data_IF_529883640165
#
_entry.id   IF_529883640165
#
_cell.length_a   1.000
_cell.length_b   1.000
_cell.length_c   1.000
_cell.angle_alpha   90.00
_cell.angle_beta   90.00
_cell.angle_gamma   90.00
#
_symmetry.space_group_name_H-M   'P 1'
#
loop_
_entity.id
_entity.type
_entity.pdbx_description
1 polymer ?
#
# COMPACT_ATOMS: atom_id res chain seq x y z
N UNK A 1 -54.46 13.75 60.48
CA UNK A 1 -53.81 14.41 58.64
C UNK A 1 -52.15 13.77 58.94
N UNK A 2 -52.14 12.66 58.67
CA UNK A 2 -50.74 12.12 58.24
C UNK A 2 -50.10 11.73 57.06
N UNK A 3 -49.84 12.75 56.55
CA UNK A 3 -48.89 13.46 54.94
C UNK A 3 -47.40 12.94 54.92
N UNK A 4 -47.51 11.71 53.86
CA UNK A 4 -46.32 11.46 53.32
C UNK A 4 -45.95 9.90 53.45
N UNK A 5 -45.71 8.70 52.65
CA UNK A 5 -44.54 8.87 52.01
C UNK A 5 -44.95 8.84 50.75
N UNK A 6 -44.56 10.17 49.94
CA UNK A 6 -44.27 10.10 48.42
C UNK A 6 -42.79 9.91 47.69
N UNK A 7 -42.23 10.38 49.08
CA UNK A 7 -40.32 10.09 48.50
C UNK A 7 -40.22 9.03 47.47
N UNK A 8 -40.18 7.86 48.21
CA UNK A 8 -39.81 6.42 48.29
C UNK A 8 -40.35 5.87 46.55
N UNK A 9 -41.38 6.09 46.21
CA UNK A 9 -42.07 6.15 44.97
C UNK A 9 -41.21 6.61 43.86
N UNK A 10 -41.04 7.61 44.43
CA UNK A 10 -40.53 8.73 42.89
C UNK A 10 -38.86 7.97 42.89
N UNK A 11 -38.52 7.60 44.10
CA UNK A 11 -36.70 6.99 44.29
C UNK A 11 -36.96 6.08 43.29
N UNK A 12 -37.71 5.05 43.83
CA UNK A 12 -38.02 3.40 42.69
C UNK A 12 -38.31 3.95 41.29
N UNK A 13 -38.68 4.50 41.08
CA UNK A 13 -39.41 4.65 39.67
C UNK A 13 -37.88 5.54 38.62
N UNK A 14 -37.62 6.56 39.80
CA UNK A 14 -36.09 6.93 38.97
C UNK A 14 -35.29 6.36 38.72
N UNK A 15 -34.63 5.30 39.52
CA UNK A 15 -33.95 4.16 40.04
C UNK A 15 -33.93 2.91 38.71
N UNK A 16 -35.54 2.62 38.60
CA UNK A 16 -35.65 1.35 37.72
C UNK A 16 -35.88 2.00 35.94
N UNK A 17 -35.98 3.32 35.36
CA UNK A 17 -36.11 4.21 34.37
C UNK A 17 -34.22 4.09 34.66
N UNK A 18 -33.48 4.80 35.58
CA UNK A 18 -32.19 4.40 34.94
C UNK A 18 -31.91 3.12 34.46
N UNK A 19 -32.47 1.75 35.21
CA UNK A 19 -31.73 0.76 35.13
C UNK A 19 -32.24 -0.17 33.63
N UNK A 20 -32.78 0.66 33.51
CA UNK A 20 -33.72 0.46 31.41
C UNK A 20 -33.17 1.39 30.68
N UNK A 21 -32.16 2.02 30.90
CA UNK A 21 -31.70 3.28 29.77
C UNK A 21 -30.33 2.40 28.81
N UNK A 22 -30.81 2.34 27.83
CA UNK A 22 -29.98 1.63 27.22
C UNK A 22 -28.26 1.96 27.14
N UNK A 23 -27.34 1.53 27.32
CA UNK A 23 -25.80 2.20 27.71
C UNK A 23 -25.94 2.96 26.15
N UNK A 24 -25.11 4.22 26.37
CA UNK A 24 -24.35 4.83 26.02
C UNK A 24 -22.63 4.61 25.78
N UNK A 25 -22.35 4.66 24.59
CA UNK A 25 -20.75 4.80 24.44
C UNK A 25 -20.22 5.70 24.79
N UNK A 26 -19.37 5.75 25.81
CA UNK A 26 -18.53 6.78 26.59
C UNK A 26 -18.13 7.97 24.77
N UNK A 27 -17.60 9.17 25.01
CA UNK A 27 -17.02 9.73 24.08
C UNK A 27 -15.80 9.52 23.60
N UNK A 28 -15.05 9.02 24.20
CA UNK A 28 -13.93 8.68 24.20
C UNK A 28 -13.76 7.20 23.48
N UNK A 29 -14.83 6.53 23.41
CA UNK A 29 -14.46 5.33 22.85
C UNK A 29 -15.27 5.60 21.43
N UNK A 30 -16.34 6.50 20.89
CA UNK A 30 -16.84 6.89 20.46
C UNK A 30 -15.37 7.40 19.17
N UNK A 31 -14.93 8.15 19.51
CA UNK A 31 -13.92 9.40 19.26
C UNK A 31 -12.59 7.93 18.59
N UNK A 32 -12.16 6.81 19.55
CA UNK A 32 -11.17 5.95 19.10
C UNK A 32 -11.92 4.99 18.27
N UNK A 33 -13.38 4.64 17.73
CA UNK A 33 -14.26 3.70 16.83
C UNK A 33 -13.70 4.61 15.23
N UNK A 34 -14.09 5.75 15.53
CA UNK A 34 -14.21 6.89 14.41
C UNK A 34 -12.77 6.75 13.72
N UNK A 35 -11.34 6.66 14.28
CA UNK A 35 -10.62 6.70 14.03
C UNK A 35 -10.46 5.23 13.27
N UNK A 36 -10.75 4.02 13.65
CA UNK A 36 -10.08 3.15 13.33
C UNK A 36 -11.43 2.27 12.39
N UNK A 37 -12.28 3.26 12.18
CA UNK A 37 -13.46 3.19 11.26
C UNK A 37 -12.79 3.94 9.77
N UNK A 38 -12.41 4.91 9.90
CA UNK A 38 -11.80 5.78 8.77
C UNK A 38 -10.49 5.39 8.60
N UNK A 39 -9.65 4.75 9.20
CA UNK A 39 -8.66 4.06 9.22
C UNK A 39 -8.61 3.06 8.64
N UNK A 40 -9.53 1.73 8.71
CA UNK A 40 -10.00 0.77 7.83
C UNK A 40 -10.34 0.94 6.93
N UNK A 41 -11.20 1.89 6.41
CA UNK A 41 -11.60 1.81 5.25
C UNK A 41 -10.47 3.05 4.12
N UNK A 42 -10.13 3.37 4.31
CA UNK A 42 -8.73 4.11 3.82
C UNK A 42 -7.64 3.29 3.31
N UNK A 43 -6.98 2.16 4.61
CA UNK A 43 -6.38 1.32 4.21
C UNK A 43 -6.76 0.35 2.97
N UNK A 44 -8.38 -0.31 3.09
CA UNK A 44 -8.69 -1.22 2.74
C UNK A 44 -9.31 -0.51 1.12
N UNK A 45 -9.56 0.97 1.30
CA UNK A 45 -9.37 1.10 -0.43
C UNK A 45 -8.31 1.26 -1.51
N UNK A 46 -6.84 1.61 0.12
CA UNK A 46 -5.71 1.10 -0.84
C UNK A 46 -4.89 0.11 -1.20
N UNK A 47 -5.70 -0.89 -0.50
CA UNK A 47 -5.50 -2.30 -0.71
C UNK A 47 -6.38 -2.67 -1.80
N UNK A 48 -7.51 -2.32 -1.67
CA UNK A 48 -8.49 -2.70 -3.37
C UNK A 48 -7.53 -2.14 -4.73
N UNK A 49 -7.16 -0.81 -4.46
CA UNK A 49 -6.41 0.11 -5.35
C UNK A 49 -5.32 -0.80 -5.67
N UNK A 50 -4.29 -1.38 -5.36
CA UNK A 50 -3.00 -2.02 -5.27
C UNK A 50 -3.60 -3.22 -5.94
N UNK A 51 -4.18 -3.74 -5.31
CA UNK A 51 -4.37 -5.56 -5.84
C UNK A 51 -5.09 -5.15 -7.43
N UNK A 52 -5.66 -4.24 -7.82
CA UNK A 52 -6.46 -4.07 -9.10
C UNK A 52 -4.65 -4.10 -10.03
N UNK A 53 -3.95 -3.12 -9.60
CA UNK A 53 -2.87 -2.89 -10.41
C UNK A 53 -1.72 -4.19 -10.36
N UNK A 54 -1.87 -4.92 -9.21
CA UNK A 54 -0.70 -5.29 -8.99
C UNK A 54 -0.89 -6.93 -9.99
N UNK A 55 0.39 -6.74 -10.94
CA UNK A 55 0.56 -7.97 -11.59
C UNK A 55 0.23 -9.64 -11.38
N UNK A 56 1.09 -9.94 -10.08
CA UNK A 56 1.47 -11.50 -9.61
C UNK A 56 0.05 -11.57 -9.29
N UNK A 57 -0.64 -12.46 -9.89
CA UNK A 57 -1.71 -13.35 -8.82
C UNK A 57 -1.80 -13.61 -8.01
N UNK A 58 -0.45 -14.19 -6.82
CA UNK A 58 -0.40 -14.34 -5.21
C UNK A 58 -0.43 -13.25 -4.56
N UNK A 59 -0.04 -11.89 -5.35
CA UNK A 59 -0.12 -10.50 -4.55
C UNK A 59 -1.47 -10.33 -4.32
N UNK A 60 -2.22 -10.03 -5.42
CA UNK A 60 -2.96 -9.69 -5.99
C UNK A 60 -4.38 -10.67 -4.97
N UNK A 61 -4.30 -11.88 -4.47
CA UNK A 61 -4.75 -12.32 -3.55
C UNK A 61 -4.65 -12.15 -2.30
N UNK A 62 -3.14 -11.82 -2.49
CA UNK A 62 -3.00 -11.51 -0.53
C UNK A 62 -3.70 -9.88 -0.35
N UNK A 63 -3.46 -9.38 -1.30
CA UNK A 63 -3.64 -7.75 -1.24
C UNK A 63 -5.47 -7.75 -0.88
N UNK A 64 -6.34 -8.22 -1.52
CA UNK A 64 -8.12 -8.49 -1.94
C UNK A 64 -7.99 -9.14 -0.07
N UNK A 65 -7.75 -9.59 0.15
CA UNK A 65 -7.52 -10.98 1.08
C UNK A 65 -7.62 -9.67 2.81
N UNK A 66 -6.64 -8.99 2.37
CA UNK A 66 -6.33 -8.27 3.46
C UNK A 66 -7.46 -6.74 3.65
N UNK A 67 -7.52 -6.75 2.45
CA UNK A 67 -8.16 -5.19 1.90
C UNK A 67 -9.83 -5.49 3.14
N UNK A 68 -10.49 -7.10 2.06
CA UNK A 68 -11.71 -7.62 3.12
C UNK A 68 -11.55 -7.31 4.22
N UNK A 69 -10.35 -8.35 4.86
CA UNK A 69 -9.64 -8.27 6.35
C UNK A 69 -9.96 -6.84 7.06
N UNK A 70 -9.88 -5.38 6.38
CA UNK A 70 -9.43 -4.31 7.09
C UNK A 70 -10.74 -3.78 6.85
N UNK A 71 -11.78 -3.49 5.56
CA UNK A 71 -12.87 -3.38 5.39
C UNK A 71 -14.05 -3.89 6.96
N UNK A 72 -13.86 -5.45 7.03
CA UNK A 72 -14.77 -5.78 7.93
C UNK A 72 -14.50 -5.78 8.76
N UNK A 73 -13.35 -5.05 9.60
CA UNK A 73 -12.93 -4.33 10.97
C UNK A 73 -13.59 -3.01 10.79
N UNK A 74 -13.57 -2.39 9.77
CA UNK A 74 -14.17 -1.00 10.11
C UNK A 74 -15.69 -0.71 9.92
N UNK A 75 -16.06 -2.24 9.20
CA UNK A 75 -18.16 -1.89 9.30
C UNK A 75 -18.62 -2.78 10.40
N UNK A 76 -17.36 -3.67 10.97
CA UNK A 76 -17.59 -4.83 12.33
C UNK A 76 -17.46 -3.27 13.27
N UNK A 77 -16.62 -2.77 13.32
CA UNK A 77 -16.54 -1.55 14.44
C UNK A 77 -17.78 -0.37 14.09
N UNK A 78 -17.98 -0.18 13.20
CA UNK A 78 -19.61 0.74 12.85
C UNK A 78 -20.40 -0.33 13.95
N UNK A 79 -20.69 -0.84 13.00
CA UNK A 79 -22.14 -2.05 13.94
C UNK A 79 -21.86 -1.89 15.80
N UNK A 80 -20.56 -2.41 15.88
CA UNK A 80 -20.24 -2.55 17.50
C UNK A 80 -20.39 -1.32 17.94
N UNK A 81 -19.95 -0.16 17.59
CA UNK A 81 -20.21 1.15 18.77
C UNK A 81 -21.91 1.86 17.96
N UNK A 82 -22.19 1.90 17.28
CA UNK A 82 -22.89 2.61 16.62
C UNK A 82 -24.69 1.60 16.55
N UNK A 83 -24.07 0.30 16.29
CA UNK A 83 -25.69 -0.27 16.26
C UNK A 83 -25.49 -1.25 17.25
N UNK A 84 -24.58 -0.90 18.11
CA UNK A 84 -24.90 -1.68 19.30
C UNK A 84 -24.78 -2.90 19.21
N UNK A 85 -24.04 -3.89 18.58
CA UNK A 85 -24.56 -5.00 17.62
C UNK A 85 -23.10 -6.03 18.37
N UNK A 86 -24.14 -7.50 19.34
CA UNK A 86 -23.05 -8.08 20.23
C UNK A 86 -21.73 -8.84 19.49
N UNK A 87 -22.83 -9.16 18.33
CA UNK A 87 -22.06 -9.70 16.86
C UNK A 87 -20.64 -8.85 16.38
N UNK A 88 -21.11 -8.24 16.05
CA UNK A 88 -20.30 -6.92 15.61
C UNK A 88 -19.21 -6.72 16.94
N UNK A 89 -18.90 -6.77 17.67
CA UNK A 89 -18.27 -6.59 19.13
C UNK A 89 -17.46 -7.61 18.73
N UNK A 90 -17.94 -9.25 19.09
CA UNK A 90 -17.05 -10.11 19.32
C UNK A 90 -16.47 -10.59 18.08
N UNK A 91 -16.58 -9.92 16.52
CA UNK A 91 -15.81 -10.03 15.28
C UNK A 91 -15.01 -9.31 15.59
N UNK A 92 -15.21 -7.86 15.57
CA UNK A 92 -14.28 -7.26 15.94
C UNK A 92 -12.66 -7.14 16.94
N UNK A 93 -13.30 -8.20 18.30
CA UNK A 93 -12.51 -8.17 18.99
C UNK A 93 -12.13 -9.77 18.23
N UNK A 94 -12.21 -10.94 17.48
CA UNK A 94 -11.48 -11.40 16.88
C UNK A 94 -10.28 -11.33 16.06
N UNK A 95 -11.08 -10.41 15.07
CA UNK A 95 -9.94 -9.52 13.87
C UNK A 95 -8.70 -8.33 14.62
N UNK A 96 -9.31 -7.67 15.93
CA UNK A 96 -7.98 -7.41 16.55
C UNK A 96 -7.49 -8.52 17.07
N UNK A 97 -7.67 -9.70 18.00
CA UNK A 97 -6.50 -10.62 18.43
C UNK A 97 -5.68 -11.20 17.10
N UNK A 98 -6.66 -11.26 16.18
CA UNK A 98 -5.82 -12.01 15.16
C UNK A 98 -4.45 -10.94 14.35
N UNK A 99 -5.01 -9.82 13.99
CA UNK A 99 -4.02 -8.47 14.10
C UNK A 99 -2.98 -8.12 14.95
N UNK A 100 -3.11 -8.80 16.23
CA UNK A 100 -2.20 -8.61 17.75
C UNK A 100 -1.45 -9.28 17.03
N UNK A 101 -1.52 -11.01 16.84
CA UNK A 101 -0.56 -11.93 16.46
C UNK A 101 0.03 -11.66 15.37
N UNK A 102 -0.70 -11.40 14.56
CA UNK A 102 0.15 -11.51 13.18
C UNK A 102 1.04 -10.18 13.24
N UNK A 103 0.83 -9.60 13.89
CA UNK A 103 2.32 -8.28 14.17
C UNK A 103 3.08 -8.72 15.03
N UNK A 104 2.61 -9.52 15.68
CA UNK A 104 3.55 -10.07 16.79
C UNK A 104 4.90 -11.38 15.98
N UNK A 105 4.03 -11.82 15.74
CA UNK A 105 4.48 -12.91 14.24
C UNK A 105 5.68 -12.43 13.37
N UNK A 106 5.22 -10.97 13.04
CA UNK A 106 6.02 -10.55 12.46
C UNK A 106 7.09 -9.47 13.11
N UNK A 107 6.87 -9.18 14.13
CA UNK A 107 8.04 -8.50 14.80
C UNK A 107 9.04 -9.57 15.35
N UNK A 108 8.36 -10.84 15.72
CA UNK A 108 9.50 -11.94 15.92
C UNK A 108 10.40 -12.31 14.76
N UNK A 109 9.68 -12.32 13.51
CA UNK A 109 10.75 -12.91 12.32
C UNK A 109 11.82 -11.72 12.09
N UNK A 110 11.35 -10.41 12.30
CA UNK A 110 11.68 -9.18 12.13
C UNK A 110 12.98 -9.25 12.65
N UNK A 111 12.72 -9.20 13.93
CA UNK A 111 13.85 -9.71 15.00
C UNK A 111 14.92 -10.53 14.92
N UNK A 112 14.53 -12.15 14.85
CA UNK A 112 15.42 -13.00 14.62
C UNK A 112 16.40 -12.84 12.90
N UNK A 113 15.85 -12.27 12.14
CA UNK A 113 16.75 -12.26 10.79
C UNK A 113 17.73 -11.17 10.67
N UNK A 114 17.55 -10.35 11.66
CA UNK A 114 18.35 -8.83 11.54
C UNK A 114 19.08 -8.17 12.79
N UNK A 115 19.88 -9.53 13.46
CA UNK A 115 21.27 -9.02 14.70
C UNK A 115 22.49 -8.92 13.71
N UNK A 116 22.21 -8.42 12.24
CA UNK A 116 23.37 -7.39 11.40
C UNK A 116 23.35 -6.00 11.44
N UNK A 117 21.81 -5.40 11.68
CA UNK A 117 22.12 -3.66 11.36
C UNK A 117 21.23 -3.34 12.83
N UNK A 118 21.95 -2.71 13.57
CA UNK A 118 21.58 -2.60 15.03
C UNK A 118 20.74 -1.04 15.01
N UNK A 119 20.80 -0.25 14.47
CA UNK A 119 20.29 0.59 14.64
C UNK A 119 18.84 0.96 13.62
N UNK A 120 18.75 -0.02 12.46
CA UNK A 120 17.39 -0.01 11.47
C UNK A 120 16.62 -0.71 12.61
N UNK A 121 16.71 -1.67 13.40
CA UNK A 121 16.03 -2.85 14.56
C UNK A 121 15.40 -1.95 14.92
N UNK A 122 15.81 -1.04 16.00
CA UNK A 122 15.09 -0.37 17.16
C UNK A 122 13.84 0.97 16.41
N UNK A 123 14.02 1.23 15.30
CA UNK A 123 13.40 2.04 14.99
C UNK A 123 11.90 1.57 14.50
N UNK A 124 12.48 0.29 13.81
CA UNK A 124 11.17 -0.82 13.18
C UNK A 124 10.39 -0.95 14.39
N UNK A 125 10.95 -1.81 15.17
CA UNK A 125 10.32 -2.74 16.40
C UNK A 125 10.12 -1.99 17.51
N UNK A 126 9.98 -0.42 17.48
CA UNK A 126 9.43 0.63 18.40
C UNK A 126 7.94 0.47 18.07
N UNK A 127 8.13 1.21 16.31
CA UNK A 127 7.05 1.00 15.65
C UNK A 127 5.64 -0.29 15.85
N UNK A 128 6.77 -1.30 15.60
CA UNK A 128 6.01 -2.61 15.52
C UNK A 128 5.23 -3.11 16.84
N UNK A 129 5.71 -2.26 17.66
CA UNK A 129 5.92 -2.63 19.41
C UNK A 129 4.38 -1.84 19.71
N UNK A 130 4.75 -0.33 19.43
CA UNK A 130 3.75 1.18 19.86
C UNK A 130 2.31 0.28 18.79
N UNK A 131 2.23 -0.09 17.95
CA UNK A 131 0.91 -0.80 17.56
C UNK A 131 0.39 -1.66 17.90
N UNK A 132 1.30 -3.09 18.26
CA UNK A 132 0.82 -4.21 18.94
C UNK A 132 -0.27 -3.50 20.59
N UNK A 133 0.56 -2.63 21.31
CA UNK A 133 -0.11 -1.96 22.05
C UNK A 133 -1.33 -1.40 22.20
N UNK A 134 -1.64 -0.67 20.78
CA UNK A 134 -2.62 0.13 20.74
C UNK A 134 -3.79 -0.92 20.16
N UNK A 135 -3.59 -1.95 19.55
CA UNK A 135 -4.22 -2.59 18.90
C UNK A 135 -4.70 -3.56 20.55
N UNK A 136 -4.33 -4.07 21.59
CA UNK A 136 -4.67 -4.66 22.39
C UNK A 136 -5.11 -3.56 23.47
N UNK A 137 -4.83 -2.63 23.20
CA UNK A 137 -5.75 -1.07 23.93
C UNK A 137 -7.47 -0.96 23.51
N UNK A 138 -7.05 -0.98 21.97
CA UNK A 138 -8.38 -0.75 21.58
C UNK A 138 -9.43 -2.04 22.13
N UNK A 139 -8.74 -3.46 21.96
CA UNK A 139 -9.52 -4.92 22.33
C UNK A 139 -9.97 -4.91 23.78
N UNK A 140 -9.13 -4.21 24.67
CA UNK A 140 -9.91 -4.38 25.85
C UNK A 140 -11.15 -3.09 25.84
N UNK A 141 -11.10 -1.71 24.92
CA UNK A 141 -11.96 -1.29 25.71
C UNK A 141 -13.45 -1.73 24.54
N UNK A 142 -12.96 -2.65 23.57
CA UNK A 142 -14.41 -3.61 23.20
C UNK A 142 -14.65 -4.54 24.44
N UNK A 143 -13.46 -5.45 25.02
CA UNK A 143 -14.18 -5.97 25.72
C UNK A 143 -15.05 -5.49 27.33
N UNK A 144 -14.50 -4.14 27.44
CA UNK A 144 -15.20 -2.94 28.17
C UNK A 144 -16.57 -2.87 28.32
N UNK A 145 -16.71 -2.41 26.74
CA UNK A 145 -17.85 -2.25 26.25
C UNK A 145 -19.02 -3.46 25.83
N UNK A 146 -18.28 -4.34 24.94
CA UNK A 146 -19.05 -5.72 25.27
C UNK A 146 -20.08 -6.17 26.54
N UNK A 147 -18.83 -6.44 27.65
CA UNK A 147 -20.12 -6.22 29.11
C UNK A 147 -20.45 -5.47 29.33
N UNK A 148 -20.61 -4.28 29.37
CA UNK A 148 -21.93 -2.83 29.45
C UNK A 148 -23.17 -3.27 28.08
N UNK A 149 -23.17 -3.92 26.84
CA UNK A 149 -23.83 -4.53 26.55
C UNK A 149 -24.67 -5.88 26.83
N UNK A 150 -23.71 -6.79 27.19
CA UNK A 150 -23.97 -7.70 27.82
C UNK A 150 -25.06 -7.91 29.29
N UNK A 151 -24.62 -6.47 29.93
CA UNK A 151 -24.87 -6.36 31.39
C UNK A 151 -26.93 -5.62 30.80
N UNK A 152 -26.69 -5.08 30.24
CA UNK A 152 -28.03 -4.19 29.50
C UNK A 152 -28.91 -5.00 29.08
N UNK A 153 -28.43 -5.89 28.35
CA UNK A 153 -29.46 -6.61 27.93
C UNK A 153 -29.61 -8.26 28.93
N UNK A 154 -29.39 -8.28 29.87
CA UNK A 154 -29.82 -9.65 30.99
C UNK A 154 -30.95 -8.58 31.43
N UNK A 155 -30.98 -6.89 31.47
CA UNK A 155 -32.02 -6.12 32.30
C UNK A 155 -33.47 -6.48 30.80
N UNK A 156 -33.14 -6.85 30.19
CA UNK A 156 -34.62 -6.74 28.97
C UNK A 156 -35.03 -5.63 28.41
N UNK A 157 -34.15 -4.54 28.49
CA UNK A 157 -33.72 -3.50 27.80
C UNK A 157 -34.03 -3.64 26.05
N UNK A 158 -35.13 -3.55 25.78
CA UNK A 158 -35.57 -3.56 24.25
C UNK A 158 -34.47 -1.98 23.66
N UNK A 159 -33.68 -2.59 22.28
CA UNK A 159 -33.12 -2.01 21.53
C UNK A 159 -33.58 -1.08 21.07
N UNK A 160 -33.68 0.32 21.59
CA UNK A 160 -34.33 1.84 20.91
C UNK A 160 -33.04 1.63 19.72
N UNK A 161 -34.11 2.05 18.43
CA UNK A 161 -33.65 2.42 17.04
C UNK A 161 -32.99 4.05 16.80
N UNK A 162 -32.13 3.98 17.58
CA UNK A 162 -30.62 4.75 17.09
C UNK A 162 -30.60 5.81 15.58
N UNK A 163 -31.24 6.78 15.24
CA UNK A 163 -31.16 7.15 13.91
C UNK A 163 -30.25 6.73 12.80
N UNK A 164 -30.70 5.49 12.33
CA UNK A 164 -29.81 4.71 11.33
C UNK A 164 -29.27 5.34 10.55
N UNK A 165 -29.65 6.50 9.89
CA UNK A 165 -29.38 7.29 8.63
C UNK A 165 -28.43 8.28 8.61
N UNK A 166 -28.05 9.51 9.42
CA UNK A 166 -26.79 9.99 9.38
C UNK A 166 -25.10 9.09 9.57
N UNK A 167 -25.24 7.96 10.34
CA UNK A 167 -24.12 7.35 10.40
C UNK A 167 -23.70 6.59 9.14
N UNK A 168 -24.58 5.76 8.89
CA UNK A 168 -24.79 4.96 7.08
C UNK A 168 -24.43 5.81 6.10
N UNK A 169 -24.87 7.20 6.11
CA UNK A 169 -24.20 8.64 5.31
C UNK A 169 -22.85 9.02 5.42
N UNK A 170 -22.53 9.24 6.49
CA UNK A 170 -21.29 9.27 6.87
C UNK A 170 -19.92 8.25 6.09
N UNK A 171 -20.39 6.74 6.76
CA UNK A 171 -19.52 5.43 5.82
C UNK A 171 -19.78 5.19 4.67
N UNK A 172 -21.22 5.99 3.81
CA UNK A 172 -21.04 5.48 2.65
C UNK A 172 -20.55 6.73 2.20
N UNK A 173 -20.09 8.16 2.82
CA UNK A 173 -19.11 9.28 2.21
C UNK A 173 -17.85 8.51 2.01
N UNK A 174 -17.38 8.19 3.35
CA UNK A 174 -15.94 7.92 3.13
C UNK A 174 -15.47 6.41 2.36
N UNK A 175 -16.61 5.55 2.19
CA UNK A 175 -16.43 4.40 1.58
C UNK A 175 -16.10 5.01 -0.30
N UNK A 176 -17.02 6.19 -0.35
CA UNK A 176 -16.89 6.77 -1.77
C UNK A 176 -15.70 7.72 -2.02
N UNK A 177 -15.14 8.40 -1.23
CA UNK A 177 -13.79 9.20 -1.05
C UNK A 177 -12.93 7.59 -1.04
N UNK A 178 -12.78 6.47 -0.42
CA UNK A 178 -11.97 5.87 -0.52
C UNK A 178 -11.94 4.87 -2.03
N UNK A 179 -13.02 4.92 -2.53
CA UNK A 179 -12.84 4.54 -4.04
C UNK A 179 -12.75 5.49 -5.18
N UNK A 180 -13.05 6.66 -4.77
CA UNK A 180 -12.38 7.86 -5.85
C UNK A 180 -10.67 7.76 -5.85
N UNK A 181 -10.05 8.24 -4.40
CA UNK A 181 -8.79 7.41 -4.49
C UNK A 181 -8.49 6.27 -4.50
N UNK A 182 -8.73 5.19 -4.93
CA UNK A 182 -8.13 3.91 -5.37
C UNK A 182 -8.23 4.12 -7.00
N UNK A 183 -9.51 4.98 -7.60
CA UNK A 183 -9.81 4.99 -8.87
C UNK A 183 -8.69 5.76 -9.41
N UNK A 184 -8.30 7.27 -8.61
CA UNK A 184 -7.00 8.15 -8.94
C UNK A 184 -5.65 7.34 -8.97
N UNK A 185 -5.71 6.52 -7.94
CA UNK A 185 -4.18 6.08 -7.65
C UNK A 185 -4.06 5.23 -8.78
N UNK A 186 -5.38 3.85 -8.87
CA UNK A 186 -4.99 3.58 -10.04
C UNK A 186 -4.52 3.90 -11.67
N UNK A 187 -5.49 5.11 -11.95
CA UNK A 187 -5.29 6.09 -12.88
C UNK A 187 -3.65 6.60 -12.88
N UNK A 188 -2.82 6.62 -11.97
CA UNK A 188 -1.59 7.50 -11.44
C UNK A 188 -0.76 6.64 -11.61
N UNK A 189 -1.02 4.95 -11.06
CA UNK A 189 -0.06 4.06 -11.56
C UNK A 189 -0.09 3.52 -13.02
N UNK A 190 -1.04 3.18 -13.49
CA UNK A 190 -1.56 2.84 -14.76
C UNK A 190 -0.92 3.61 -15.65
N UNK A 191 -0.74 5.25 -15.74
CA UNK A 191 -0.14 6.04 -16.32
C UNK A 191 1.40 5.53 -16.71
N UNK A 192 2.15 4.81 -15.24
CA UNK A 192 3.62 4.93 -15.68
C UNK A 192 3.86 3.31 -15.97
N UNK A 193 3.38 2.69 -15.52
CA UNK A 193 3.41 1.14 -15.70
C UNK A 193 3.15 0.73 -17.12
N UNK A 194 3.86 0.62 -18.38
CA UNK A 194 4.01 0.17 -19.84
C UNK A 194 4.89 -0.46 -20.09
N UNK A 195 4.76 -1.52 -20.36
CA UNK A 195 5.62 -2.69 -21.46
C UNK A 195 4.75 -2.68 -22.67
N UNK A 196 5.73 -2.67 -23.78
CA UNK A 196 5.56 -3.28 -24.88
C UNK A 196 6.85 -3.82 -25.47
N UNK A 197 6.49 -4.41 -26.83
CA UNK A 197 7.86 -5.81 -27.31
C UNK A 197 7.07 -5.70 -28.99
N UNK A 198 8.66 -5.68 -29.11
CA UNK A 198 8.43 -5.42 -30.70
C UNK A 198 8.02 -4.09 -31.50
N UNK A 199 7.71 -3.45 -30.67
CA UNK A 199 7.62 -1.48 -31.52
C UNK A 199 8.30 -1.22 -31.98
N UNK A 200 7.76 -0.27 -33.07
CA UNK A 200 8.39 0.68 -33.66
C UNK A 200 9.02 1.31 -33.30
N UNK A 201 10.25 2.16 -33.84
CA UNK A 201 10.75 3.48 -32.81
C UNK A 201 9.96 4.25 -32.32
N UNK A 202 9.00 4.91 -33.57
CA UNK A 202 8.47 6.06 -32.98
C UNK A 202 7.12 6.04 -32.03
N UNK A 203 7.39 5.04 -31.44
CA UNK A 203 6.21 4.10 -30.38
C UNK A 203 7.28 4.05 -29.25
N UNK A 204 8.55 4.26 -28.94
CA UNK A 204 9.38 4.29 -28.04
C UNK A 204 9.28 5.75 -27.25
N UNK A 205 9.28 5.48 -25.83
CA UNK A 205 9.25 7.00 -24.80
C UNK A 205 10.50 7.33 -24.65
N UNK A 206 11.26 7.00 -26.07
CA UNK A 206 12.46 7.61 -25.91
C UNK A 206 12.81 8.40 -27.50
N UNK A 207 13.75 9.08 -27.60
CA UNK A 207 14.59 9.11 -29.38
C UNK A 207 15.05 8.30 -29.27
N UNK A 208 15.20 6.85 -30.45
CA UNK A 208 16.26 6.36 -30.70
C UNK A 208 16.84 6.51 -31.59
N UNK A 209 17.95 5.79 -31.65
CA UNK A 209 18.87 5.19 -32.86
C UNK A 209 18.36 5.26 -34.36
N UNK A 210 18.62 6.05 -35.66
CA UNK A 210 17.71 6.30 -36.53
C UNK A 210 17.26 4.44 -37.34
N UNK A 211 18.19 3.39 -37.44
CA UNK A 211 17.81 2.25 -37.51
C UNK A 211 17.19 1.01 -36.70
N UNK A 212 17.10 1.56 -35.56
CA UNK A 212 16.53 0.89 -34.21
C UNK A 212 15.48 0.12 -34.59
N UNK A 213 15.83 -1.24 -34.54
CA UNK A 213 14.35 -2.25 -34.58
C UNK A 213 14.37 -3.40 -33.66
N UNK A 214 13.58 -3.86 -33.26
CA UNK A 214 13.01 -4.80 -32.53
C UNK A 214 12.95 -4.57 -30.94
N UNK A 215 12.21 -3.23 -30.63
CA UNK A 215 12.27 -2.28 -29.57
C UNK A 215 11.51 -2.61 -28.54
N UNK A 216 12.13 -3.16 -27.83
CA UNK A 216 11.62 -3.25 -26.55
C UNK A 216 11.07 -2.19 -25.08
N UNK A 217 10.70 -1.67 -24.48
CA UNK A 217 10.36 -0.59 -23.66
C UNK A 217 9.79 -1.06 -22.22
N UNK A 218 10.41 -0.69 -21.23
CA UNK A 218 9.45 -0.74 -19.98
C UNK A 218 9.39 1.02 -19.24
N UNK A 219 8.51 1.28 -19.31
CA UNK A 219 8.19 2.11 -18.26
C UNK A 219 7.51 1.92 -16.93
N UNK A 220 8.19 2.11 -15.83
CA UNK A 220 7.53 2.03 -14.17
C UNK A 220 7.11 2.84 -13.62
N UNK A 221 7.83 4.34 -13.59
CA UNK A 221 7.38 5.66 -13.05
C UNK A 221 7.29 6.42 -13.90
N UNK A 222 7.54 7.97 -13.40
CA UNK A 222 7.75 9.08 -13.96
C UNK A 222 9.64 8.60 -14.17
N UNK A 223 10.27 8.29 -13.14
CA UNK A 223 11.46 8.53 -12.95
C UNK A 223 12.67 6.89 -13.63
N UNK A 224 11.48 6.03 -13.87
CA UNK A 224 12.09 4.87 -14.33
C UNK A 224 12.00 4.83 -15.92
N UNK A 225 12.40 4.60 -17.01
CA UNK A 225 12.58 4.11 -18.40
C UNK A 225 13.42 2.90 -18.51
N UNK A 226 13.18 1.87 -19.21
CA UNK A 226 14.43 0.60 -19.66
C UNK A 226 13.77 0.61 -21.05
N UNK A 227 14.89 0.58 -22.19
CA UNK A 227 14.73 0.12 -23.47
C UNK A 227 15.73 -0.73 -24.17
N UNK A 228 15.14 -1.87 -24.75
CA UNK A 228 16.33 -2.49 -25.81
C UNK A 228 16.17 -2.41 -27.09
N UNK A 229 17.17 -2.36 -28.05
CA UNK A 229 16.46 -2.15 -29.22
C UNK A 229 18.37 -2.66 -30.10
N UNK A 230 17.74 -3.67 -31.11
CA UNK A 230 18.53 -3.54 -31.94
C UNK A 230 19.31 -2.25 -33.11
N UNK A 231 20.56 -2.33 -32.90
CA UNK A 231 20.83 -1.45 -33.74
C UNK A 231 22.87 -1.59 -34.40
N UNK A 232 23.05 -0.73 -35.44
CA UNK A 232 24.69 -0.85 -35.42
C UNK A 232 25.36 -0.19 -34.24
N UNK A 233 26.88 -0.38 -34.40
CA UNK A 233 27.30 0.30 -33.31
C UNK A 233 27.68 1.81 -33.69
N UNK A 234 28.12 2.09 -35.18
CA UNK A 234 27.88 3.63 -35.88
C UNK A 234 26.85 4.25 -35.28
N UNK A 235 25.72 4.05 -35.78
CA UNK A 235 24.61 4.66 -35.38
C UNK A 235 24.44 4.64 -33.68
N UNK A 236 24.56 3.93 -33.04
CA UNK A 236 24.63 4.00 -31.13
C UNK A 236 25.59 5.09 -30.55
N UNK A 237 26.52 4.93 -31.59
CA UNK A 237 28.09 5.95 -31.10
C UNK A 237 27.49 7.31 -31.27
N UNK A 238 26.74 7.69 -32.41
CA UNK A 238 26.17 8.61 -33.30
C UNK A 238 25.09 9.45 -32.27
N UNK A 239 24.29 8.22 -32.31
CA UNK A 239 22.69 8.66 -30.91
C UNK A 239 23.45 8.86 -29.38
N UNK A 240 24.14 8.79 -29.00
CA UNK A 240 24.47 8.30 -27.64
C UNK A 240 25.68 9.95 -27.68
N UNK A 241 26.26 10.58 -29.07
CA UNK A 241 26.67 11.91 -29.05
C UNK A 241 25.42 13.20 -28.99
N UNK A 242 24.37 12.86 -30.23
CA UNK A 242 24.01 13.86 -30.56
C UNK A 242 22.06 13.04 -30.35
N UNK A 243 22.02 12.26 -30.29
CA UNK A 243 20.65 11.58 -30.50
C UNK A 243 19.72 11.31 -28.74
N UNK A 244 20.48 11.67 -28.15
CA UNK A 244 20.10 11.25 -26.88
C UNK A 244 18.99 12.91 -26.14
N UNK A 245 17.70 13.24 -25.25
CA UNK A 245 17.29 14.36 -25.18
C UNK A 245 18.38 15.03 -24.46
N UNK A 246 18.11 16.66 -24.38
CA UNK A 246 19.13 17.75 -23.70
C UNK A 246 19.21 17.31 -22.50
N UNK A 247 18.10 16.53 -21.57
CA UNK A 247 18.12 16.54 -20.48
C UNK A 247 18.87 15.43 -19.99
N UNK A 248 18.82 14.42 -21.10
CA UNK A 248 19.43 13.32 -20.81
C UNK A 248 20.87 13.20 -21.20
N UNK A 249 21.92 14.20 -21.62
CA UNK A 249 22.89 14.58 -22.67
C UNK A 249 23.91 13.88 -21.59
N UNK A 250 24.89 13.26 -21.78
CA UNK A 250 26.04 12.64 -20.93
C UNK A 250 27.01 14.42 -20.77
N UNK A 251 27.26 14.88 -19.34
CA UNK A 251 28.50 16.06 -19.03
C UNK A 251 29.28 15.48 -20.56
N UNK A 252 30.28 16.67 -21.04
CA UNK A 252 31.27 16.24 -21.68
C UNK A 252 32.75 15.56 -21.53
N UNK A 253 32.20 15.32 -20.30
CA UNK A 253 33.87 14.04 -19.95
C UNK A 253 33.01 12.91 -19.86
N UNK A 254 31.78 12.12 -20.12
CA UNK A 254 31.40 10.62 -20.21
C UNK A 254 31.33 10.55 -21.66
N UNK A 255 32.11 10.04 -22.21
CA UNK A 255 32.66 8.94 -23.18
C UNK A 255 31.88 7.28 -22.97
N UNK A 256 31.82 6.70 -24.48
CA UNK A 256 31.32 5.42 -24.36
C UNK A 256 32.67 5.12 -23.94
N UNK A 257 33.21 3.96 -22.97
CA UNK A 257 34.46 3.04 -22.61
C UNK A 257 34.08 2.01 -23.28
N UNK A 258 34.63 1.22 -24.15
CA UNK A 258 35.06 -0.44 -24.34
C UNK A 258 34.91 -1.38 -22.83
N UNK A 259 33.88 -2.09 -23.01
CA UNK A 259 33.33 -3.07 -21.98
C UNK A 259 34.69 -3.97 -21.91
N UNK A 260 35.30 -3.61 -20.76
CA UNK A 260 36.43 -4.51 -20.15
C UNK A 260 36.61 -5.81 -19.12
N UNK A 261 35.46 -5.59 -18.52
CA UNK A 261 34.97 -7.01 -17.62
C UNK A 261 33.33 -6.94 -17.78
N UNK A 262 32.89 -8.40 -18.05
CA UNK A 262 31.72 -9.02 -18.73
C UNK A 262 30.97 -7.76 -17.63
N UNK A 263 29.89 -7.42 -18.08
CA UNK A 263 29.10 -6.63 -17.70
C UNK A 263 27.00 -7.61 -18.01
N UNK A 264 26.69 -7.20 -17.02
CA UNK A 264 25.28 -8.21 -17.83
C UNK A 264 24.27 -6.70 -17.77
N UNK A 265 23.53 -6.50 -18.73
CA UNK A 265 22.40 -5.63 -19.00
C UNK A 265 21.26 -5.97 -18.78
N UNK A 266 20.18 -5.21 -18.47
CA UNK A 266 19.06 -5.97 -17.52
C UNK A 266 18.22 -6.18 -18.99
N UNK A 267 17.75 -7.49 -19.66
CA UNK A 267 16.85 -7.43 -20.02
C UNK A 267 15.74 -7.24 -19.88
N UNK A 268 14.35 -6.42 -20.83
CA UNK A 268 13.47 -5.98 -20.64
C UNK A 268 12.53 -6.93 -20.90
N UNK A 269 11.97 -8.03 -19.77
CA UNK A 269 11.09 -9.31 -20.07
C UNK A 269 9.72 -9.14 -19.44
N UNK A 270 8.59 -9.30 -19.76
CA UNK A 270 7.49 -8.38 -19.06
C UNK A 270 6.96 -9.59 -18.24
N UNK A 271 7.77 -10.86 -17.16
CA UNK A 271 7.25 -11.06 -16.01
C UNK A 271 8.34 -11.50 -15.42
N UNK A 272 9.05 -10.48 -14.48
CA UNK A 272 9.88 -11.07 -13.86
C UNK A 272 9.99 -9.61 -12.54
N UNK A 273 9.18 -10.51 -11.15
CA UNK A 273 9.42 -9.91 -10.25
C UNK A 273 10.90 -9.76 -9.05
N UNK A 274 12.03 -9.97 -10.25
CA UNK A 274 13.09 -10.18 -9.92
C UNK A 274 14.27 -9.17 -10.37
N UNK A 275 13.74 -7.57 -10.45
CA UNK A 275 15.56 -6.65 -10.73
C UNK A 275 16.69 -7.68 -10.20
N UNK A 276 17.46 -8.54 -10.87
CA UNK A 276 18.84 -9.01 -10.46
C UNK A 276 19.78 -8.11 -11.81
N UNK A 277 20.53 -6.99 -11.66
CA UNK A 277 21.28 -6.54 -12.77
C UNK A 277 21.85 -7.99 -13.42
N UNK A 278 21.84 -9.00 -12.50
CA UNK A 278 22.80 -10.42 -13.20
C UNK A 278 22.46 -10.99 -14.28
N UNK A 279 20.58 -10.65 -14.32
CA UNK A 279 19.73 -11.84 -15.14
C UNK A 279 19.69 -11.91 -16.50
N UNK A 280 20.17 -10.44 -17.23
CA UNK A 280 20.56 -10.59 -18.22
C UNK A 280 21.64 -10.85 -19.19
N UNK A 281 21.44 -11.11 -20.37
CA UNK A 281 22.51 -11.57 -21.43
C UNK A 281 23.63 -11.26 -20.90
N UNK A 282 25.30 -12.09 -20.94
CA UNK A 282 26.41 -10.95 -20.49
C UNK A 282 27.03 -10.86 -21.49
N UNK A 283 27.96 -9.36 -21.53
CA UNK A 283 28.17 -8.74 -22.96
C UNK A 283 29.56 -8.55 -22.46
N UNK A 284 30.57 -9.27 -23.28
CA UNK A 284 31.72 -9.34 -23.26
C UNK A 284 32.55 -8.45 -23.70
N UNK A 285 31.90 -7.85 -25.14
CA UNK A 285 32.86 -7.08 -25.87
C UNK A 285 31.41 -5.62 -26.63
N UNK A 286 31.90 -4.64 -25.95
CA UNK A 286 30.98 -3.44 -26.65
C UNK A 286 31.18 -1.95 -25.74
N UNK A 287 30.70 -1.62 -25.51
CA UNK A 287 30.20 0.43 -25.67
C UNK A 287 29.63 0.22 -24.25
N UNK A 288 30.16 0.91 -23.44
CA UNK A 288 29.14 1.14 -22.15
C UNK A 288 29.29 2.73 -21.55
N UNK A 289 28.68 3.37 -21.07
CA UNK A 289 28.56 4.51 -20.26
C UNK A 289 27.43 4.86 -19.16
N UNK A 290 27.79 5.02 -18.29
CA UNK A 290 26.99 5.89 -17.08
C UNK A 290 27.32 7.01 -16.33
N UNK A 291 25.91 7.46 -15.93
CA UNK A 291 25.54 9.25 -15.76
C UNK A 291 24.91 9.51 -14.91
N UNK A 292 25.18 10.63 -14.55
CA UNK A 292 24.40 11.44 -13.60
C UNK A 292 24.27 12.48 -13.62
N UNK A 293 22.56 13.18 -14.09
CA UNK A 293 22.40 14.47 -14.13
C UNK A 293 21.60 14.77 -12.74
N UNK A 294 21.55 15.38 -11.85
CA UNK A 294 21.26 15.85 -10.89
C UNK A 294 20.16 14.23 -9.90
N UNK A 295 19.43 13.82 -9.87
CA UNK A 295 18.72 12.70 -9.00
C UNK A 295 18.43 11.44 -10.07
N UNK A 296 18.98 11.84 -11.52
CA UNK A 296 18.80 10.45 -12.67
C UNK A 296 20.02 10.25 -13.05
N UNK A 297 20.03 9.18 -12.63
CA UNK A 297 21.33 7.86 -13.15
C UNK A 297 20.80 7.55 -14.87
N UNK A 298 21.68 7.46 -15.83
CA UNK A 298 21.30 6.87 -17.19
C UNK A 298 22.52 5.86 -17.21
N UNK A 299 22.55 5.14 -18.41
CA UNK A 299 23.19 4.18 -18.32
C UNK A 299 23.10 3.61 -20.02
N UNK A 300 23.68 3.40 -20.84
CA UNK A 300 23.65 2.60 -22.38
C UNK A 300 24.85 1.63 -22.58
N UNK A 301 24.18 0.60 -22.83
CA UNK A 301 25.40 -0.82 -22.80
C UNK A 301 24.93 -0.77 -24.39
N UNK A 302 26.18 -1.38 -25.57
CA UNK A 302 25.97 -1.47 -26.57
C UNK A 302 26.66 -2.94 -26.47
N UNK A 303 26.24 -4.14 -27.61
CA UNK A 303 26.60 -5.47 -26.99
C UNK A 303 26.82 -5.71 -28.53
N UNK A 304 28.32 -5.50 -29.21
CA UNK A 304 28.68 -5.21 -30.83
C UNK A 304 28.44 -7.07 -31.43
N UNK A 305 28.62 -8.11 -30.18
CA UNK A 305 28.15 -9.68 -30.79
C UNK A 305 26.74 -9.97 -31.25
N UNK A 306 25.85 -9.30 -30.81
CA UNK A 306 24.58 -9.04 -30.71
C UNK A 306 23.67 -7.99 -31.84
N UNK A 307 24.93 -7.17 -31.85
CA UNK A 307 24.04 -5.95 -32.53
C UNK A 307 22.92 -5.10 -31.82
N UNK A 308 23.36 -5.03 -30.14
CA UNK A 308 22.42 -4.83 -29.60
C UNK A 308 22.39 -3.78 -28.53
N UNK A 309 21.37 -2.97 -28.20
CA UNK A 309 21.60 -1.77 -27.71
C UNK A 309 20.83 -2.04 -26.37
N UNK A 310 21.33 -1.16 -25.02
CA UNK A 310 20.31 -1.08 -23.90
C UNK A 310 20.16 -0.10 -23.36
N UNK A 311 19.02 0.92 -23.40
CA UNK A 311 19.10 2.37 -22.36
C UNK A 311 18.26 1.71 -21.02
N UNK A 312 18.74 2.57 -19.88
CA UNK A 312 18.21 2.93 -18.61
C UNK A 312 18.28 4.25 -18.05
N UNK A 313 17.37 4.19 -17.69
CA UNK A 313 17.24 5.59 -16.46
C UNK A 313 16.71 5.50 -15.39
N UNK A 314 16.79 5.89 -14.36
CA UNK A 314 16.39 6.01 -13.22
C UNK A 314 16.41 6.99 -12.58
N UNK A 315 15.53 7.53 -11.05
CA UNK A 315 15.99 8.28 -10.49
C UNK A 315 15.22 7.88 -8.74
N UNK A 316 16.04 8.67 -7.91
CA UNK A 316 15.87 8.46 -6.56
C UNK A 316 14.80 8.98 -6.32
N UNK A 317 13.51 8.36 -5.60
CA UNK A 317 12.52 8.96 -4.89
C UNK A 317 12.75 9.99 -3.21
#
# INVERSE_FOLDING_TARGET
>A
MTSQPESTETELEASTDAALAVPSPSGAFVFVSLVVIVLSLWIGATLLGNGVIEPETSNRVYLYAWACFVLLLGFGQCLATFARSRVAVIVVLVLFAFLTIAESVWLLTFIAEWFEHRDLVIRFSLGFSVFIFLTLGIGLLEVAWLRKLVDAWGWGSPGRTVSRFTILQGIGFVALCGVVWAIAACHARTKFYRYEIDVSRDQAPIELPTDATHVTYEIKSNWFVGCDFDTTEDTFVAWFAEGLPPAAHPPEEIQLQPIERELRAIEYGGNLNRWTRNSGPPISDGLHADWRVGDIRYEVTFDRENQHAYYQRWGRH
#
